data_IF_310318410370
#
_entry.id   IF_310318410370
#
_cell.length_a   1.000
_cell.length_b   1.000
_cell.length_c   1.000
_cell.angle_alpha   90.00
_cell.angle_beta   90.00
_cell.angle_gamma   90.00
#
_symmetry.space_group_name_H-M   'P 1'
#
loop_
_entity.id
_entity.type
_entity.pdbx_description
1 polymer ?
#
# COMPACT_ATOMS: atom_id res chain seq x y z
N UNK A 1 -22.90 17.78 -3.86
CA UNK A 1 -22.84 16.09 -4.23
C UNK A 1 -21.50 15.55 -3.47
N UNK A 2 -21.18 15.13 -2.64
CA UNK A 2 -19.81 14.33 -1.60
C UNK A 2 -19.48 13.60 -2.65
N UNK A 3 -18.04 13.89 -2.62
CA UNK A 3 -16.93 13.16 -3.51
C UNK A 3 -16.62 11.53 -2.89
N UNK A 4 -17.01 10.49 -3.78
CA UNK A 4 -16.86 9.01 -3.23
C UNK A 4 -15.20 8.64 -3.15
N UNK A 5 -14.93 8.17 -2.14
CA UNK A 5 -13.27 7.55 -1.63
C UNK A 5 -13.71 6.49 -2.43
N UNK A 6 -12.67 6.23 -3.56
CA UNK A 6 -12.72 4.94 -4.69
C UNK A 6 -11.08 4.63 -3.90
N UNK A 7 -10.39 4.96 -3.28
CA UNK A 7 -8.65 4.45 -3.00
C UNK A 7 -8.36 4.70 -1.96
N UNK A 8 -7.79 3.47 -1.33
CA UNK A 8 -7.26 3.90 0.46
C UNK A 8 -5.83 3.14 -0.10
N UNK A 9 -5.25 3.87 1.13
CA UNK A 9 -3.77 3.95 1.33
C UNK A 9 -2.91 3.98 2.83
N UNK A 10 -2.07 2.45 2.95
CA UNK A 10 -1.91 1.70 4.50
C UNK A 10 -0.36 2.24 4.51
N UNK A 11 0.22 3.61 4.57
CA UNK A 11 1.38 4.09 4.61
C UNK A 11 2.75 3.26 6.08
N UNK A 12 3.50 3.12 5.54
CA UNK A 12 4.35 2.47 6.70
C UNK A 12 5.88 3.00 6.45
N UNK A 13 6.48 2.21 7.33
CA UNK A 13 8.03 1.97 7.48
C UNK A 13 8.95 1.25 6.53
N UNK A 14 8.18 -0.02 6.67
CA UNK A 14 8.59 -1.10 6.25
C UNK A 14 7.71 -2.02 5.70
N UNK A 15 7.52 -2.01 3.88
CA UNK A 15 6.38 -2.41 3.52
C UNK A 15 6.82 -4.13 3.43
N UNK A 16 7.06 -4.84 3.66
CA UNK A 16 7.72 -6.57 3.88
C UNK A 16 6.88 -6.85 5.60
N UNK A 17 7.34 -6.29 6.42
CA UNK A 17 6.46 -6.20 7.59
C UNK A 17 4.96 -5.77 7.57
N UNK A 18 4.62 -4.43 6.72
CA UNK A 18 2.97 -4.55 6.49
C UNK A 18 2.77 -5.54 5.98
N UNK A 19 3.24 -6.08 4.72
CA UNK A 19 2.60 -7.44 4.19
C UNK A 19 2.50 -8.33 5.31
N UNK A 20 3.71 -8.73 5.69
CA UNK A 20 3.28 -10.17 6.65
C UNK A 20 2.13 -10.14 7.78
N UNK A 21 1.76 -8.71 8.45
CA UNK A 21 0.90 -8.41 9.44
C UNK A 21 -0.21 -8.82 8.61
N UNK A 22 -0.87 -7.83 7.91
CA UNK A 22 -1.85 -7.92 6.83
C UNK A 22 -1.98 -9.09 6.63
N UNK A 23 -1.45 -9.71 6.02
CA UNK A 23 -1.87 -11.28 5.27
C UNK A 23 -2.03 -12.22 6.21
N UNK A 24 -1.00 -11.96 7.71
CA UNK A 24 -1.56 -12.62 8.74
C UNK A 24 -2.90 -12.43 9.67
N UNK A 25 -3.26 -11.59 9.97
CA UNK A 25 -4.45 -10.83 10.65
C UNK A 25 -5.98 -10.75 9.70
N UNK A 26 -5.29 -10.31 8.58
CA UNK A 26 -6.75 -10.13 7.72
C UNK A 26 -7.10 -11.29 6.21
N UNK A 27 -5.68 -11.72 5.88
CA UNK A 27 -5.73 -12.65 4.76
C UNK A 27 -5.36 -11.91 3.32
N UNK A 28 -4.92 -10.52 3.64
CA UNK A 28 -4.82 -9.47 2.18
C UNK A 28 -3.70 -9.91 1.50
N UNK A 29 -3.92 -10.37 0.35
CA UNK A 29 -2.88 -10.50 -0.48
C UNK A 29 -2.15 -9.52 -1.47
N UNK A 30 -0.94 -9.14 -1.61
CA UNK A 30 -0.76 -7.79 -2.37
C UNK A 30 -0.17 -8.25 -3.97
N UNK A 31 0.07 -7.25 -4.51
CA UNK A 31 1.03 -7.38 -6.21
C UNK A 31 1.64 -6.23 -6.18
N UNK A 32 2.91 -6.06 -6.44
CA UNK A 32 3.38 -4.88 -6.99
C UNK A 32 2.70 -3.88 -8.16
N UNK A 33 2.37 -2.77 -7.82
CA UNK A 33 1.86 -1.73 -8.85
C UNK A 33 2.82 -0.95 -9.58
N UNK A 34 3.09 -1.66 -11.15
CA UNK A 34 3.07 -1.69 -12.04
C UNK A 34 4.54 -0.96 -11.66
N UNK A 35 5.11 0.43 -12.20
CA UNK A 35 6.38 1.04 -12.12
C UNK A 35 6.63 1.91 -11.01
N UNK A 36 5.73 1.59 -9.65
CA UNK A 36 5.88 2.33 -8.56
C UNK A 36 6.42 1.76 -7.63
N UNK A 37 8.32 1.62 -7.25
CA UNK A 37 9.05 0.92 -6.56
C UNK A 37 8.69 1.33 -5.08
N UNK A 38 8.32 0.25 -4.09
CA UNK A 38 7.51 0.54 -2.53
C UNK A 38 6.23 0.92 -2.48
N UNK A 39 5.65 0.24 -3.77
CA UNK A 39 4.04 0.51 -3.61
C UNK A 39 3.26 -1.13 -4.02
N UNK A 40 2.49 -1.46 -2.64
CA UNK A 40 1.65 -2.64 -3.53
C UNK A 40 0.57 -2.56 -3.34
N UNK A 41 -0.42 -3.41 -4.72
CA UNK A 41 -2.11 -2.99 -4.42
C UNK A 41 -2.65 -3.98 -3.90
N UNK A 42 -3.76 -3.97 -3.30
CA UNK A 42 -4.06 -5.12 -2.24
C UNK A 42 -5.47 -5.49 -3.06
N UNK A 43 -5.06 -7.04 -3.24
CA UNK A 43 -5.86 -8.06 -4.36
C UNK A 43 -6.87 -8.41 -3.25
N UNK A 44 -8.28 -9.24 -4.13
CA UNK A 44 -8.68 -9.90 -3.79
C UNK A 44 -8.91 -11.22 -4.66
N UNK A 45 -9.79 -12.01 -4.56
CA UNK A 45 -9.73 -13.09 -5.83
C UNK A 45 -10.45 -12.23 -7.54
N UNK A 46 -11.35 -11.56 -7.36
CA UNK A 46 -11.69 -10.44 -8.76
C UNK A 46 -11.15 -9.25 -8.93
N UNK A 47 -10.12 -9.39 -8.34
CA UNK A 47 -8.60 -8.18 -8.52
C UNK A 47 -8.60 -7.11 -7.64
N UNK A 48 -8.24 -5.90 -7.91
CA UNK A 48 -8.16 -5.14 -6.85
C UNK A 48 -8.91 -4.94 -5.84
N UNK A 49 -8.52 -4.44 -4.30
CA UNK A 49 -9.89 -4.15 -3.70
C UNK A 49 -9.83 -2.51 -3.37
N UNK A 50 -9.05 -1.90 -4.55
CA UNK A 50 -9.09 -0.12 -4.29
C UNK A 50 -7.93 0.65 -3.56
N UNK A 51 -7.25 -0.34 -3.13
CA UNK A 51 -5.77 0.48 -2.28
C UNK A 51 -4.53 -0.10 -1.91
N UNK A 52 -4.17 0.50 -1.47
CA UNK A 52 -2.19 0.02 -1.59
C UNK A 52 -1.36 -0.23 -0.13
N UNK A 53 -0.51 -0.34 -0.56
CA UNK A 53 0.38 -0.56 1.10
C UNK A 53 1.98 -0.08 0.29
N UNK A 54 2.04 1.13 0.79
CA UNK A 54 3.19 1.96 0.80
C UNK A 54 4.57 2.13 1.84
N UNK A 55 5.58 2.43 1.27
CA UNK A 55 6.66 2.88 2.40
C UNK A 55 6.43 4.45 2.28
N UNK A 56 6.76 4.96 3.48
CA UNK A 56 6.86 6.73 3.56
C UNK A 56 7.95 6.69 3.11
N UNK A 57 8.66 7.64 2.06
CA UNK A 57 9.85 7.84 1.90
C UNK A 57 10.12 9.00 2.89
N UNK A 58 11.83 8.39 3.38
CA UNK A 58 12.32 9.16 4.60
C UNK A 58 12.66 10.20 4.17
N UNK A 59 11.88 11.74 3.64
CA UNK A 59 11.97 12.88 2.94
C UNK A 59 13.22 12.86 3.26
N UNK A 60 14.15 13.44 2.17
CA UNK A 60 15.59 14.00 2.03
C UNK A 60 15.25 14.88 2.79
N UNK A 61 16.34 15.30 3.83
CA UNK A 61 16.45 16.10 4.74
C UNK A 61 16.70 17.68 3.77
N UNK A 62 16.53 18.79 4.13
CA UNK A 62 16.10 19.45 3.15
C UNK A 62 17.49 20.54 3.02
N UNK A 63 18.58 20.24 3.59
CA UNK A 63 19.84 21.06 3.17
C UNK A 63 20.60 19.77 3.22
N UNK A 64 21.59 19.48 2.14
CA UNK A 64 22.72 18.70 1.97
C UNK A 64 23.54 19.61 0.96
#
# INVERSE_FOLDING_TARGET
MAQKVVWFEIMGRNLGAMKEFYQKVLGLETRPMGEMPGYEEIQVEEGSLGGGLGVMEVEHPPYA
#
